data_IF_813473131554
#
_entry.id   IF_813473131554
#
_cell.length_a   1.000
_cell.length_b   1.000
_cell.length_c   1.000
_cell.angle_alpha   90.00
_cell.angle_beta   90.00
_cell.angle_gamma   90.00
#
_symmetry.space_group_name_H-M   'P 1'
#
loop_
_entity.id
_entity.type
_entity.pdbx_description
1 polymer ?
#
# COMPACT_ATOMS: atom_id res chain seq x y z
N UNK A 1 4.96 -16.25 10.43
CA UNK A 1 3.19 -16.15 10.31
C UNK A 1 2.94 -14.45 10.53
N UNK A 2 1.78 -14.13 9.33
CA UNK A 2 1.79 -12.78 9.27
C UNK A 2 0.67 -12.67 10.33
N UNK A 3 0.88 -11.69 11.68
CA UNK A 3 -0.38 -11.05 12.06
C UNK A 3 -1.02 -10.00 12.07
N UNK A 4 -2.29 -10.32 11.43
CA UNK A 4 -3.44 -9.60 11.09
C UNK A 4 -4.71 -9.88 11.42
N UNK A 5 -5.18 -8.72 11.77
CA UNK A 5 -7.15 -9.06 11.98
C UNK A 5 -7.48 -8.13 13.42
N UNK A 6 -8.83 -8.24 13.64
CA UNK A 6 -8.79 -7.71 14.67
C UNK A 6 -8.60 -8.11 15.89
N UNK A 7 -8.03 -9.57 16.42
CA UNK A 7 -7.08 -9.79 17.49
C UNK A 7 -5.65 -9.45 17.65
N UNK A 8 -5.16 -9.43 16.35
CA UNK A 8 -4.15 -9.56 16.25
C UNK A 8 -3.18 -8.41 17.23
N UNK A 9 -3.93 -7.17 17.27
CA UNK A 9 -3.52 -6.10 18.18
C UNK A 9 -3.46 -6.71 19.83
N UNK A 10 -4.61 -7.42 20.31
CA UNK A 10 -4.94 -7.87 21.41
C UNK A 10 -3.99 -8.89 22.05
N UNK A 11 -3.79 -9.73 20.73
CA UNK A 11 -2.81 -11.08 21.12
C UNK A 11 -1.40 -10.75 21.29
N UNK A 12 -0.74 -9.70 20.21
CA UNK A 12 0.21 -9.17 20.38
C UNK A 12 0.07 -8.32 21.99
N UNK A 13 -0.68 -7.33 22.58
CA UNK A 13 -0.62 -7.05 24.29
C UNK A 13 -0.19 -7.94 24.98
N UNK A 14 -1.00 -8.75 24.65
CA UNK A 14 -1.25 -10.14 25.81
C UNK A 14 0.49 -10.78 25.87
N UNK A 15 1.16 -10.70 25.09
CA UNK A 15 2.21 -11.28 24.73
C UNK A 15 3.50 -10.46 24.87
N UNK A 16 2.83 -9.42 25.19
CA UNK A 16 4.28 -7.73 25.12
C UNK A 16 4.78 -7.20 24.13
N UNK A 17 4.21 -7.60 23.20
CA UNK A 17 4.70 -7.03 21.94
C UNK A 17 3.99 -6.10 21.25
N UNK A 18 4.72 -4.97 20.40
CA UNK A 18 4.13 -3.60 20.14
C UNK A 18 2.91 -4.24 19.36
N UNK A 19 2.41 -2.85 18.81
CA UNK A 19 1.36 -2.87 17.79
C UNK A 19 1.54 -3.87 16.55
N UNK A 20 0.54 -4.50 15.96
CA UNK A 20 0.92 -5.19 14.50
C UNK A 20 1.85 -4.25 13.55
N UNK A 21 2.61 -5.30 12.95
CA UNK A 21 3.90 -4.85 11.83
C UNK A 21 2.59 -4.44 10.41
N UNK A 22 3.19 -3.25 9.72
CA UNK A 22 3.16 -2.99 8.21
C UNK A 22 3.77 -4.37 7.93
N UNK A 23 3.13 -4.65 7.09
CA UNK A 23 3.29 -5.85 6.01
C UNK A 23 3.14 -6.15 4.70
N UNK A 24 3.85 -6.43 3.62
CA UNK A 24 3.27 -6.27 2.58
C UNK A 24 2.57 -8.05 1.97
N UNK A 25 1.89 -8.10 1.17
CA UNK A 25 1.16 -8.82 1.01
C UNK A 25 0.35 -8.55 -0.70
N UNK A 26 0.54 -9.43 -1.67
CA UNK A 26 -0.18 -9.38 -3.30
C UNK A 26 0.05 -8.03 -3.89
N UNK A 27 1.59 -7.59 -3.75
CA UNK A 27 1.88 -6.34 -4.29
C UNK A 27 1.05 -4.91 -3.27
N UNK A 28 0.47 -5.01 -2.25
CA UNK A 28 0.13 -3.85 -1.33
C UNK A 28 0.94 -4.19 0.11
N UNK A 29 1.26 -2.92 0.27
CA UNK A 29 1.60 -2.91 2.14
C UNK A 29 -0.04 -2.48 2.74
N UNK A 30 0.22 -3.95 3.45
CA UNK A 30 -1.29 -3.35 4.64
C UNK A 30 -0.85 -3.27 5.77
N UNK A 31 -1.55 -1.91 6.34
CA UNK A 31 -1.42 -1.51 7.66
C UNK A 31 -2.49 -1.54 8.79
N UNK A 32 -2.44 -2.40 9.65
CA UNK A 32 -3.36 -2.43 10.77
C UNK A 32 -3.65 -1.34 11.75
N UNK A 33 -4.47 -1.09 12.05
CA UNK A 33 -5.09 -0.28 13.01
C UNK A 33 -6.29 0.37 13.31
N UNK A 34 -7.07 0.72 13.91
CA UNK A 34 -8.35 1.47 13.92
C UNK A 34 -9.16 2.33 13.82
N UNK A 35 -10.20 2.01 13.73
CA UNK A 35 -10.99 3.65 13.59
C UNK A 35 -11.53 4.72 14.72
N UNK A 36 -11.61 5.88 14.20
CA UNK A 36 -11.59 6.36 15.86
C UNK A 36 -12.65 6.23 16.60
N UNK A 37 -13.83 5.10 15.94
CA UNK A 37 -15.07 4.30 17.23
C UNK A 37 -13.93 3.16 17.64
N UNK A 38 -13.02 3.05 17.32
CA UNK A 38 -11.79 1.40 18.09
C UNK A 38 -12.32 0.24 17.02
N UNK A 39 -12.85 0.52 16.33
CA UNK A 39 -13.31 -0.37 15.28
C UNK A 39 -11.94 -1.02 14.43
N UNK A 40 -11.61 -2.55 14.06
CA UNK A 40 -10.74 -3.04 13.15
C UNK A 40 -10.13 -2.40 11.84
N UNK A 41 -9.23 -1.23 11.01
CA UNK A 41 -9.56 -1.39 10.08
C UNK A 41 -8.50 -1.42 9.70
N UNK A 42 -8.67 -2.06 8.14
CA UNK A 42 -6.99 -2.51 7.47
C UNK A 42 -7.07 -1.18 6.21
N UNK A 43 -5.87 -0.23 6.41
CA UNK A 43 -5.41 0.56 5.24
C UNK A 43 -4.60 -0.43 4.47
N UNK A 44 -5.07 -0.09 2.95
CA UNK A 44 -4.05 -0.58 2.24
C UNK A 44 -3.77 0.58 1.12
N UNK A 45 -1.98 0.00 0.67
CA UNK A 45 -1.26 1.32 -0.18
C UNK A 45 -0.74 0.36 -1.07
N UNK A 46 -0.51 1.23 -2.22
CA UNK A 46 0.80 0.33 -3.35
C UNK A 46 1.58 0.14 -2.82
N UNK A 47 2.28 -1.23 -3.01
CA UNK A 47 3.85 -1.03 -2.65
C UNK A 47 4.70 0.18 -3.26
N UNK A 48 5.39 0.41 -2.50
CA UNK A 48 6.42 1.95 -3.34
C UNK A 48 7.35 1.60 -4.69
N UNK A 49 7.87 -0.07 -4.99
CA UNK A 49 8.39 -0.28 -5.65
C UNK A 49 7.24 -0.04 -7.00
N UNK A 50 6.02 -0.61 -6.81
CA UNK A 50 5.80 -0.96 -7.92
C UNK A 50 4.98 0.61 -8.73
N UNK A 51 4.36 1.38 -7.26
CA UNK A 51 4.43 2.46 -7.82
C UNK A 51 5.49 3.31 -8.85
N UNK A 52 6.83 3.06 -8.00
CA UNK A 52 7.67 3.82 -8.79
C UNK A 52 8.58 3.22 -10.42
N UNK A 53 7.55 1.98 -10.26
CA UNK A 53 8.23 1.60 -11.60
C UNK A 53 7.22 2.09 -12.94
N UNK A 54 5.90 1.90 -12.35
CA UNK A 54 4.96 2.77 -13.12
C UNK A 54 5.08 3.95 -13.69
N UNK A 55 5.62 4.88 -12.49
CA UNK A 55 6.02 6.06 -12.98
C UNK A 55 7.10 6.32 -13.42
N UNK A 56 8.11 5.37 -13.43
CA UNK A 56 9.20 5.32 -14.74
C UNK A 56 8.61 5.09 -16.34
N UNK A 57 8.08 4.08 -16.32
CA UNK A 57 7.04 3.90 -17.64
C UNK A 57 6.51 4.92 -18.41
N UNK A 58 5.27 5.44 -17.34
CA UNK A 58 4.69 6.38 -17.53
C UNK A 58 5.76 7.53 -18.04
N UNK A 59 6.65 8.06 -16.98
CA UNK A 59 7.70 9.02 -17.76
C UNK A 59 8.56 9.02 -19.23
N UNK A 60 8.82 7.50 -19.61
CA UNK A 60 9.48 7.20 -20.76
C UNK A 60 8.40 7.11 -21.83
N UNK A 61 7.23 6.93 -21.59
CA UNK A 61 6.34 6.87 -22.46
C UNK A 61 6.07 8.55 -23.08
N UNK A 62 5.83 9.38 -22.26
CA UNK A 62 5.67 10.95 -22.36
C UNK A 62 6.66 10.89 -23.07
N UNK A 63 8.08 10.62 -22.63
CA UNK A 63 9.06 11.26 -23.74
C UNK A 63 9.31 10.99 -25.13
N UNK A 64 8.50 9.66 -25.37
CA UNK A 64 8.14 8.88 -26.68
C UNK A 64 7.29 9.77 -27.27
N UNK A 65 6.37 10.27 -27.11
CA UNK A 65 5.23 11.00 -27.25
C UNK A 65 5.35 12.22 -27.56
N UNK A 66 6.84 13.09 -26.75
CA UNK A 66 6.48 14.49 -26.85
C UNK A 66 6.17 15.15 -28.38
N UNK A 67 6.66 14.65 -29.20
CA UNK A 67 6.31 15.35 -30.32
C UNK A 67 5.26 14.38 -31.31
N UNK A 68 4.43 13.80 -30.99
CA UNK A 68 3.37 13.17 -31.10
C UNK A 68 2.50 14.22 -31.79
N UNK A 69 2.38 13.92 -33.22
CA UNK A 69 0.93 14.69 -33.81
C UNK A 69 -0.23 14.72 -33.20
N UNK A 70 -0.30 16.21 -32.79
CA UNK A 70 -2.13 15.79 -31.91
C UNK A 70 -2.81 15.89 -33.22
N UNK A 71 -3.75 14.56 -32.82
CA UNK A 71 -5.13 14.50 -34.18
C UNK A 71 -5.67 15.92 -34.34
N UNK A 72 -5.29 16.46 -35.71
CA UNK A 72 -6.38 17.78 -35.89
C UNK A 72 -7.77 17.37 -35.82
N UNK A 73 -8.17 18.37 -35.09
CA UNK A 73 -9.64 18.45 -34.49
C UNK A 73 -10.16 19.29 -35.61
#
# INVERSE_FOLDING_TARGET
MVEFGRFAAVDRKKRGVGKPETFTFLGFTFICGKTRKGHFQLQRKTRGDRMRAKLKDIKADLRRRMHWPISQQ
#
